data_IF_672475968716
#
_entry.id   IF_672475968716
#
_cell.length_a   1.000
_cell.length_b   1.000
_cell.length_c   1.000
_cell.angle_alpha   90.00
_cell.angle_beta   90.00
_cell.angle_gamma   90.00
#
_symmetry.space_group_name_H-M   'P 1'
#
loop_
_entity.id
_entity.type
_entity.pdbx_description
1 polymer ?
#
# COMPACT_ATOMS: atom_id res chain seq x y z
N UNK A 1 17.34 -2.16 -76.73
CA UNK A 1 18.11 -1.85 -75.86
C UNK A 1 17.48 -1.93 -74.55
N UNK A 2 17.40 -2.85 -73.35
CA UNK A 2 16.91 -2.84 -72.10
C UNK A 2 17.36 -1.96 -71.51
N UNK A 3 17.67 -1.16 -70.17
CA UNK A 3 16.91 -1.35 -68.86
C UNK A 3 15.73 -0.82 -68.40
N UNK A 4 14.82 -0.80 -67.70
CA UNK A 4 15.19 -1.91 -66.03
C UNK A 4 14.10 -2.14 -65.15
N UNK A 5 13.85 -3.00 -64.66
CA UNK A 5 12.33 -2.76 -64.19
C UNK A 5 12.48 -2.03 -62.35
N UNK A 6 11.74 -1.65 -62.05
CA UNK A 6 11.05 -1.41 -60.57
C UNK A 6 10.20 -1.36 -60.12
N UNK A 7 9.76 -2.38 -59.72
CA UNK A 7 8.93 -2.70 -58.57
C UNK A 7 9.17 -2.12 -57.04
N UNK A 8 7.91 -1.70 -56.29
CA UNK A 8 7.12 -1.06 -55.56
C UNK A 8 6.26 -0.98 -55.24
N UNK A 9 5.14 -1.15 -54.39
CA UNK A 9 5.50 -1.46 -53.14
C UNK A 9 3.84 -2.68 -52.80
N UNK A 10 3.54 -3.10 -52.30
CA UNK A 10 2.33 -3.59 -51.69
C UNK A 10 2.73 -3.67 -49.78
N UNK A 11 2.38 -2.69 -49.15
CA UNK A 11 1.86 -2.53 -47.68
C UNK A 11 0.75 -2.37 -46.97
N UNK A 12 0.05 -3.77 -47.24
CA UNK A 12 -1.43 -3.82 -46.36
C UNK A 12 -1.01 -3.36 -45.19
N UNK A 13 -0.97 -2.33 -44.22
CA UNK A 13 -1.22 -2.16 -43.13
C UNK A 13 -2.10 -2.84 -42.14
N UNK A 14 -1.79 -3.63 -41.58
CA UNK A 14 -2.71 -4.70 -40.33
C UNK A 14 -2.57 -3.57 -38.88
N UNK A 15 -3.24 -2.89 -38.82
CA UNK A 15 -3.45 -2.09 -37.53
C UNK A 15 -3.87 -3.15 -36.12
N UNK A 16 -3.27 -4.45 -35.93
CA UNK A 16 -3.26 -4.47 -34.44
C UNK A 16 -2.77 -4.15 -33.17
N UNK A 17 -4.27 -3.15 -32.78
CA UNK A 17 -4.41 -3.09 -31.78
C UNK A 17 -3.72 -3.42 -30.33
N UNK A 18 -2.77 -2.90 -29.69
CA UNK A 18 -2.48 -3.31 -28.23
C UNK A 18 -3.62 -3.43 -27.75
N UNK A 19 -3.58 -3.94 -26.88
CA UNK A 19 -4.77 -4.07 -25.95
C UNK A 19 -3.92 -4.72 -24.85
N UNK A 20 -3.51 -3.10 -24.25
CA UNK A 20 -3.27 -2.93 -23.16
C UNK A 20 -4.27 -2.96 -22.19
N UNK A 21 -3.48 -3.63 -21.15
CA UNK A 21 -4.25 -4.30 -19.89
C UNK A 21 -4.55 -2.58 -18.83
N UNK A 22 -5.58 -2.19 -19.42
CA UNK A 22 -6.37 -0.89 -18.13
C UNK A 22 -6.04 -1.44 -16.48
N UNK A 23 -5.15 -1.31 -15.87
CA UNK A 23 -4.95 -1.19 -14.60
C UNK A 23 -5.92 -0.09 -14.36
N UNK A 24 -7.26 0.24 -14.09
CA UNK A 24 -7.83 0.61 -13.29
C UNK A 24 -7.72 0.78 -11.93
N UNK A 25 -7.37 1.97 -11.17
CA UNK A 25 -7.04 1.82 -9.89
C UNK A 25 -8.43 1.80 -9.29
N UNK A 26 -8.75 0.51 -8.98
CA UNK A 26 -10.60 0.58 -8.15
C UNK A 26 -10.57 1.44 -7.44
N UNK A 27 -11.58 2.66 -6.62
CA UNK A 27 -11.74 3.31 -5.83
C UNK A 27 -11.65 2.23 -4.56
N UNK A 28 -11.22 2.46 -3.30
CA UNK A 28 -11.40 2.13 -2.09
C UNK A 28 -12.53 1.64 -1.80
N UNK A 29 -13.34 0.53 -0.91
CA UNK A 29 -14.42 0.32 -0.45
C UNK A 29 -15.09 1.58 0.65
N UNK A 30 -15.97 1.50 0.60
CA UNK A 30 -16.38 2.78 1.94
C UNK A 30 -16.39 2.37 3.29
N UNK A 31 -16.18 0.92 3.29
CA UNK A 31 -15.18 0.19 4.90
C UNK A 31 -13.99 0.48 5.00
N UNK A 32 -13.22 1.18 4.21
CA UNK A 32 -11.83 1.46 4.04
C UNK A 32 -11.25 2.54 5.41
N UNK A 33 -11.95 2.94 5.48
CA UNK A 33 -11.56 4.17 6.85
C UNK A 33 -11.44 3.18 7.81
N UNK A 34 -12.51 2.54 8.06
CA UNK A 34 -13.31 2.24 9.56
C UNK A 34 -12.42 0.50 9.54
N UNK A 35 -12.69 -0.26 8.33
CA UNK A 35 -11.91 -1.68 8.64
C UNK A 35 -10.20 -1.46 8.91
N UNK A 36 -9.49 -0.84 7.35
CA UNK A 36 -7.85 -0.79 7.62
C UNK A 36 -7.20 0.51 8.15
N UNK A 37 -7.97 1.48 8.64
CA UNK A 37 -7.58 2.44 9.28
C UNK A 37 -7.79 1.83 10.59
N UNK A 38 -8.72 1.32 11.52
CA UNK A 38 -8.56 1.01 12.81
C UNK A 38 -7.65 -0.13 12.83
N UNK A 39 -7.64 -1.06 12.06
CA UNK A 39 -6.79 -2.02 11.91
C UNK A 39 -4.83 -1.26 12.04
N UNK A 40 -4.46 -0.64 11.05
CA UNK A 40 -3.30 -0.08 11.35
C UNK A 40 -3.26 0.80 12.44
N UNK A 41 -4.39 1.50 13.41
CA UNK A 41 -4.18 1.98 14.46
C UNK A 41 -4.16 0.69 15.32
N UNK A 42 -3.58 -0.31 15.39
CA UNK A 42 -3.55 -1.34 15.90
C UNK A 42 -5.28 -2.10 17.28
N UNK A 43 -6.06 -1.06 16.59
CA UNK A 43 -7.05 -1.44 17.47
C UNK A 43 -8.26 -2.38 16.85
N UNK A 44 -7.81 -2.55 15.94
CA UNK A 44 -8.93 -4.32 15.74
C UNK A 44 -7.78 -5.74 15.31
N UNK A 45 -8.59 -6.81 15.67
CA UNK A 45 -7.91 -8.08 15.19
C UNK A 45 -7.16 -8.24 13.89
N UNK A 46 -5.94 -7.89 13.63
CA UNK A 46 -5.11 -8.42 12.86
C UNK A 46 -5.04 -10.00 11.73
N UNK A 47 -5.50 -9.90 10.90
CA UNK A 47 -5.55 -11.06 10.19
C UNK A 47 -4.81 -11.33 8.90
N UNK A 48 -3.75 -11.66 8.53
CA UNK A 48 -3.47 -11.07 6.95
C UNK A 48 -3.95 -11.95 5.86
N UNK A 49 -4.69 -13.06 6.29
CA UNK A 49 -5.54 -13.97 5.06
C UNK A 49 -6.63 -12.85 4.69
N UNK A 50 -7.10 -12.56 5.75
CA UNK A 50 -8.20 -11.56 5.96
C UNK A 50 -7.67 -10.37 4.72
N UNK A 51 -7.34 -9.78 5.27
CA UNK A 51 -6.39 -8.54 4.60
C UNK A 51 -5.51 -8.19 3.14
N UNK A 52 -5.35 -10.05 2.91
CA UNK A 52 -4.82 -10.02 1.60
C UNK A 52 -6.09 -10.05 0.55
N UNK A 53 -7.19 -11.23 1.06
CA UNK A 53 -8.81 -11.28 0.31
C UNK A 53 -9.12 -10.01 -0.06
N UNK A 54 -9.19 -8.68 1.33
CA UNK A 54 -9.88 -7.33 1.50
C UNK A 54 -9.24 -6.75 0.30
N UNK A 55 -7.66 -6.88 0.44
CA UNK A 55 -7.01 -5.95 -0.73
C UNK A 55 -6.91 -6.68 -1.87
N UNK A 56 -7.28 -7.79 -2.31
CA UNK A 56 -7.22 -8.41 -3.93
C UNK A 56 -8.81 -8.19 -4.39
N UNK A 57 -9.75 -8.05 -3.13
CA UNK A 57 -11.15 -7.57 -3.94
C UNK A 57 -11.47 -6.47 -4.08
N UNK A 58 -10.87 -5.37 -3.26
CA UNK A 58 -10.59 -4.05 -3.90
C UNK A 58 -10.25 -3.39 -4.90
N UNK A 59 -8.53 -3.54 -4.60
CA UNK A 59 -7.42 -3.19 -5.91
C UNK A 59 -6.84 -4.19 -6.68
N UNK A 60 -7.44 -5.57 -6.62
CA UNK A 60 -7.27 -6.51 -7.73
C UNK A 60 -5.36 -7.27 -6.97
N UNK A 61 -4.85 -8.14 -8.35
CA UNK A 61 -3.89 -8.26 -7.64
C UNK A 61 -2.75 -7.30 -7.09
N UNK A 62 -1.91 -7.91 -6.43
CA UNK A 62 -0.74 -6.99 -5.69
C UNK A 62 0.48 -6.87 -6.66
N UNK A 63 0.57 -5.95 -7.00
CA UNK A 63 1.79 -5.19 -8.62
C UNK A 63 3.28 -5.79 -7.71
N UNK A 64 3.41 -6.51 -6.28
CA UNK A 64 4.93 -6.16 -5.84
C UNK A 64 4.59 -7.26 -5.00
N UNK A 65 5.73 -7.88 -4.33
CA UNK A 65 6.02 -8.74 -3.26
C UNK A 65 7.10 -8.65 -2.92
N UNK A 66 7.56 -8.08 -1.62
CA UNK A 66 9.14 -7.57 -1.11
C UNK A 66 8.79 -6.95 0.40
N UNK A 67 9.74 -7.77 1.01
CA UNK A 67 9.95 -7.55 2.53
C UNK A 67 9.09 -8.34 3.36
N UNK A 68 8.39 -9.33 2.94
CA UNK A 68 7.42 -10.68 4.02
C UNK A 68 6.16 -9.78 3.20
N UNK A 69 5.87 -8.75 2.39
CA UNK A 69 4.50 -8.50 1.95
C UNK A 69 3.80 -8.70 0.83
N UNK A 70 2.97 -8.38 0.25
CA UNK A 70 2.05 -8.18 -0.69
C UNK A 70 1.77 -6.33 -0.71
N UNK A 71 2.03 -5.77 -1.82
CA UNK A 71 1.82 -4.50 -2.42
C UNK A 71 0.79 -4.47 -2.87
N UNK A 72 0.12 -3.91 -2.54
CA UNK A 72 -1.09 -3.04 -3.51
C UNK A 72 -1.07 -1.81 -4.25
N UNK A 73 -1.46 -1.00 -5.04
CA UNK A 73 -1.62 0.08 -5.16
C UNK A 73 -3.11 0.46 -4.77
N UNK A 74 -3.23 1.83 -4.01
CA UNK A 74 -4.64 2.01 -3.65
C UNK A 74 -4.83 3.11 -3.73
N UNK A 75 -6.19 3.42 -4.36
CA UNK A 75 -6.75 4.90 -4.64
C UNK A 75 -8.30 4.87 -3.56
N UNK A 76 -7.19 5.10 -2.24
CA UNK A 76 -8.11 5.42 -0.86
C UNK A 76 -7.64 6.77 0.09
N UNK A 77 -8.49 7.13 0.95
CA UNK A 77 -7.58 8.34 1.71
C UNK A 77 -8.11 7.84 3.11
N UNK A 78 -7.43 7.82 3.80
CA UNK A 78 -7.10 7.72 5.75
C UNK A 78 -6.87 9.29 6.62
N UNK A 79 -7.74 9.71 7.30
CA UNK A 79 -8.07 10.21 7.94
C UNK A 79 -7.58 11.57 7.36
N UNK A 80 -8.06 12.07 5.84
CA UNK A 80 -8.08 13.08 5.24
C UNK A 80 -5.98 12.67 4.61
N UNK A 81 -5.68 12.25 4.54
CA UNK A 81 -4.36 11.68 3.76
C UNK A 81 -4.52 10.77 2.82
N UNK A 82 -4.08 10.95 1.70
CA UNK A 82 -4.17 10.24 0.69
C UNK A 82 -3.58 8.70 0.64
N UNK A 83 -3.55 8.14 0.29
CA UNK A 83 -3.20 6.70 0.87
C UNK A 83 -2.83 6.50 -0.98
N UNK A 84 -1.11 5.78 -1.07
CA UNK A 84 -0.73 5.18 -2.66
C UNK A 84 -0.38 3.71 -2.57
N UNK A 85 -0.21 3.51 -1.31
CA UNK A 85 0.11 1.91 -0.88
C UNK A 85 -0.60 1.01 -0.15
N UNK A 86 -1.19 0.17 -0.03
CA UNK A 86 -1.35 -0.91 1.28
C UNK A 86 -0.87 -2.21 1.32
N UNK A 87 -0.35 -2.90 1.91
CA UNK A 87 0.25 -3.54 2.51
C UNK A 87 -0.28 -4.80 3.33
N UNK A 88 -0.09 -5.97 3.25
CA UNK A 88 -0.10 -7.33 4.45
C UNK A 88 1.13 -8.15 4.41
N UNK A 89 1.35 -8.59 5.46
CA UNK A 89 2.37 -10.06 5.28
C UNK A 89 1.77 -10.90 4.43
N UNK A 90 3.37 -11.77 4.12
CA UNK A 90 3.00 -12.95 3.60
C UNK A 90 3.02 -14.20 4.63
N UNK A 91 2.73 -15.51 4.34
CA UNK A 91 3.02 -16.34 5.51
C UNK A 91 4.46 -16.82 5.61
N UNK A 92 5.37 -16.15 5.12
CA UNK A 92 7.25 -16.24 5.33
C UNK A 92 7.09 -15.41 6.18
N UNK A 93 6.72 -14.39 6.32
CA UNK A 93 6.46 -13.01 7.79
C UNK A 93 7.07 -13.79 8.99
N UNK A 94 8.05 -13.65 9.92
CA UNK A 94 7.36 -13.69 11.39
C UNK A 94 6.86 -12.93 11.77
N UNK A 95 6.23 -12.03 11.21
CA UNK A 95 5.31 -11.48 11.69
C UNK A 95 3.65 -11.13 10.89
N UNK A 96 2.45 -10.52 11.64
CA UNK A 96 2.08 -10.54 10.98
C UNK A 96 1.80 -9.16 10.84
N UNK A 97 1.06 -8.34 9.52
CA UNK A 97 1.37 -6.89 9.57
C UNK A 97 0.68 -6.53 8.47
N UNK A 98 -0.34 -5.14 8.90
CA UNK A 98 -1.02 -4.29 7.67
C UNK A 98 -0.09 -3.49 7.90
N UNK A 99 0.05 -2.41 6.47
CA UNK A 99 0.75 -1.44 6.65
C UNK A 99 0.10 -0.17 5.31
N UNK A 100 0.28 0.93 5.23
CA UNK A 100 -0.08 1.58 4.48
C UNK A 100 1.00 3.08 4.11
N UNK A 101 1.25 3.39 2.96
CA UNK A 101 1.97 4.33 2.43
C UNK A 101 1.27 5.24 2.07
N UNK A 102 1.46 6.58 2.83
CA UNK A 102 0.47 7.79 3.17
C UNK A 102 1.18 8.80 2.18
N UNK A 103 0.82 9.73 1.15
CA UNK A 103 1.38 10.49 0.28
C UNK A 103 1.54 12.14 1.10
N UNK A 104 2.08 11.83 2.46
CA UNK A 104 2.23 12.95 3.07
C UNK A 104 3.32 12.22 4.16
N UNK A 105 4.47 13.55 4.68
CA UNK A 105 5.13 13.05 5.60
C UNK A 105 4.42 12.93 6.92
N UNK A 106 5.23 11.92 7.68
CA UNK A 106 5.13 11.43 9.18
C UNK A 106 4.60 12.59 9.95
N UNK A 107 4.80 13.61 10.19
CA UNK A 107 4.44 14.81 10.90
C UNK A 107 2.93 15.32 10.63
N UNK A 108 2.58 15.55 9.44
CA UNK A 108 1.10 15.70 8.86
C UNK A 108 0.07 14.24 8.68
N UNK A 109 0.79 12.99 8.58
CA UNK A 109 -0.17 11.71 9.06
C UNK A 109 -0.46 11.61 10.55
N UNK A 110 0.26 12.08 11.63
CA UNK A 110 0.23 11.88 12.96
C UNK A 110 -0.84 13.09 13.35
N UNK A 111 -0.43 14.50 12.78
CA UNK A 111 -1.65 15.59 12.86
C UNK A 111 -3.32 15.00 12.64
N UNK A 112 -2.84 14.45 11.37
CA UNK A 112 -4.44 13.82 10.95
C UNK A 112 -4.95 12.79 11.79
N UNK A 113 -4.51 11.80 12.16
CA UNK A 113 -4.54 10.96 12.86
C UNK A 113 -5.16 11.17 14.65
N UNK A 114 -4.69 12.30 14.76
CA UNK A 114 -4.70 13.09 16.25
C UNK A 114 -6.04 13.49 16.17
N UNK A 115 -6.57 14.07 14.90
CA UNK A 115 -7.65 15.39 14.59
C UNK A 115 -8.91 14.28 14.29
N UNK A 116 -8.67 13.05 13.67
CA UNK A 116 -10.00 11.65 12.90
C UNK A 116 -10.02 11.06 14.49
N UNK A 117 -9.00 10.66 15.00
CA UNK A 117 -9.24 9.68 16.10
C UNK A 117 -9.18 9.67 17.48
N UNK A 118 -8.31 10.94 17.60
CA UNK A 118 -7.60 11.21 19.14
C UNK A 118 -6.63 10.41 19.37
N UNK A 119 -5.88 9.68 18.45
CA UNK A 119 -4.57 8.59 19.09
C UNK A 119 -3.34 9.56 18.45
N UNK A 120 -2.55 9.47 19.72
CA UNK A 120 -1.41 10.30 19.45
C UNK A 120 -0.33 9.11 19.31
N UNK A 121 0.91 9.43 18.76
CA UNK A 121 2.08 8.68 18.42
C UNK A 121 3.65 9.56 18.89
N UNK A 122 3.84 8.89 19.95
CA UNK A 122 4.92 9.35 20.63
C UNK A 122 6.27 9.04 20.00
N UNK A 123 7.36 10.00 20.03
CA UNK A 123 8.55 10.09 19.15
C UNK A 123 9.35 8.35 20.11
N UNK A 124 9.93 7.84 19.86
CA UNK A 124 10.18 6.64 20.48
C UNK A 124 12.08 7.00 20.57
N UNK A 125 12.50 7.08 19.06
CA UNK A 125 14.10 7.45 19.66
C UNK A 125 14.51 8.88 18.55
N UNK A 126 15.46 9.72 19.77
CA UNK A 126 15.69 10.84 19.12
C UNK A 126 16.28 11.15 17.58
N UNK A 127 16.46 11.59 16.29
CA UNK A 127 17.33 11.23 15.29
C UNK A 127 16.65 12.36 14.45
N UNK A 128 17.10 11.80 13.11
CA UNK A 128 16.18 12.78 11.51
C UNK A 128 15.24 12.35 11.04
N UNK A 129 14.94 10.47 11.65
CA UNK A 129 13.61 10.04 10.71
C UNK A 129 13.25 9.18 11.70
N UNK A 130 12.75 9.93 13.33
CA UNK A 130 12.26 8.86 14.00
C UNK A 130 11.11 8.07 13.99
N UNK A 131 11.04 7.36 14.30
CA UNK A 131 10.03 6.38 14.90
C UNK A 131 9.25 7.05 15.59
N UNK A 132 7.70 7.22 15.28
CA UNK A 132 6.47 7.35 16.22
C UNK A 132 5.57 6.09 16.66
N UNK A 133 5.24 5.95 17.93
CA UNK A 133 4.34 4.89 18.40
C UNK A 133 3.02 5.39 18.90
N UNK A 134 2.39 4.95 18.74
CA UNK A 134 0.99 5.07 19.68
C UNK A 134 0.78 3.99 20.87
N UNK A 135 0.37 4.08 21.66
CA UNK A 135 -0.23 3.47 22.96
C UNK A 135 -0.70 2.01 22.65
N UNK A 136 -1.59 1.91 21.51
CA UNK A 136 -2.20 0.46 21.14
C UNK A 136 -0.98 -0.20 20.56
N UNK A 137 -0.04 0.36 19.63
CA UNK A 137 1.64 0.16 19.17
C UNK A 137 1.57 0.21 17.97
N UNK A 138 0.61 1.15 17.05
CA UNK A 138 0.69 1.57 15.88
C UNK A 138 1.65 2.14 15.96
N UNK A 139 2.83 2.25 14.13
CA UNK A 139 4.09 2.81 14.07
C UNK A 139 4.01 3.76 12.89
N UNK A 140 4.27 4.69 13.18
CA UNK A 140 4.82 5.87 11.56
C UNK A 140 6.08 6.09 11.76
N UNK A 141 6.78 5.80 10.43
CA UNK A 141 8.18 6.10 9.57
C UNK A 141 8.10 6.40 8.92
N UNK A 142 8.88 7.32 8.70
CA UNK A 142 9.37 8.09 7.04
C UNK A 142 9.50 6.75 6.29
N UNK A 143 9.06 7.19 5.13
CA UNK A 143 9.53 6.47 4.03
C UNK A 143 9.96 7.35 2.68
N UNK A 144 11.01 7.47 2.35
CA UNK A 144 11.58 8.42 1.72
C UNK A 144 10.59 10.08 2.13
N UNK A 145 10.12 10.57 0.98
CA UNK A 145 9.28 11.87 1.38
C UNK A 145 8.03 11.31 2.37
N UNK A 146 7.41 10.22 2.09
CA UNK A 146 6.12 10.33 2.68
C UNK A 146 5.65 9.33 4.31
N UNK A 147 5.36 8.61 4.53
CA UNK A 147 4.52 7.87 5.39
C UNK A 147 4.17 6.40 5.16
N UNK A 148 5.30 5.73 6.36
CA UNK A 148 3.68 4.63 6.06
C UNK A 148 3.86 4.37 8.19
N UNK A 149 2.40 3.99 7.75
CA UNK A 149 1.98 4.01 8.91
C UNK A 149 1.74 2.15 9.22
N UNK A 150 2.01 1.50 10.41
CA UNK A 150 1.54 0.03 10.23
C UNK A 150 1.21 -0.75 11.98
N UNK A 151 0.47 -1.51 11.66
CA UNK A 151 0.57 -2.69 12.91
C UNK A 151 0.94 -3.76 12.56
N UNK A 152 1.92 -4.41 13.49
CA UNK A 152 2.59 -5.39 13.72
C UNK A 152 2.33 -6.13 15.34
N UNK A 153 2.32 -7.74 15.00
CA UNK A 153 2.14 -8.50 15.62
C UNK A 153 3.10 -9.88 15.33
N UNK A 154 3.91 -10.29 16.32
CA UNK A 154 4.76 -11.56 16.45
C UNK A 154 4.00 -12.38 16.30
N UNK A 155 4.27 -13.66 14.77
CA UNK A 155 3.29 -14.96 14.84
C UNK A 155 3.70 -15.83 16.00
N UNK A 156 4.95 -15.62 16.92
CA UNK A 156 5.43 -16.35 17.93
C UNK A 156 5.21 -15.79 19.64
N UNK A 157 4.68 -16.70 19.96
CA UNK A 157 4.96 -16.23 21.21
C UNK A 157 6.52 -15.72 21.71
N UNK A 158 6.92 -15.10 22.24
CA UNK A 158 8.45 -14.84 22.17
C UNK A 158 8.44 -15.54 23.95
N UNK A 159 9.62 -16.45 24.04
CA UNK A 159 9.79 -16.93 25.42
C UNK A 159 9.79 -15.94 26.52
N UNK A 160 9.24 -16.22 27.41
CA UNK A 160 9.75 -15.22 28.46
C UNK A 160 10.92 -15.67 29.27
#
# INVERSE_FOLDING_TARGET
MRPSQIYCSVLVGCLAGCLLPRYSLAAAPSTFSTTVGHTLLCMNQLDEQYFYNYFFQAFGKPYKHDGGAYWFKADATLWGAPIKDVLVSDEQSLYSFIAAVADVPPEKLEAAVVDAMGIRHQVMEAGKFPLRQSAPGSQIVYFQKRSKIYCVKSKYLRPY
#
